data_IF_091182121898
#
_entry.id   IF_091182121898
#
_cell.length_a   1.000
_cell.length_b   1.000
_cell.length_c   1.000
_cell.angle_alpha   90.00
_cell.angle_beta   90.00
_cell.angle_gamma   90.00
#
_symmetry.space_group_name_H-M   'P 1'
#
loop_
_entity.id
_entity.type
_entity.pdbx_description
1 polymer ?
#
# COMPACT_ATOMS: atom_id res chain seq x y z
N UNK A 1 16.60 -27.16 18.71
CA UNK A 1 16.73 -26.60 17.41
C UNK A 1 15.97 -26.58 16.30
N UNK A 2 14.27 -27.28 16.18
CA UNK A 2 13.68 -27.32 15.22
C UNK A 2 12.49 -25.89 15.88
N UNK A 3 12.05 -25.65 17.29
CA UNK A 3 11.51 -24.69 17.44
C UNK A 3 12.56 -23.18 16.95
N UNK A 4 13.72 -23.19 17.43
CA UNK A 4 14.32 -22.15 17.24
C UNK A 4 14.66 -21.66 15.82
N UNK A 5 14.81 -22.42 15.36
CA UNK A 5 14.54 -22.81 13.35
C UNK A 5 13.35 -22.12 13.38
N UNK A 6 11.81 -22.37 13.32
CA UNK A 6 10.75 -21.74 13.33
C UNK A 6 10.21 -20.67 13.56
N UNK A 7 10.55 -20.02 14.76
CA UNK A 7 10.66 -18.81 15.37
C UNK A 7 11.47 -17.40 14.76
N UNK A 8 12.49 -17.75 14.17
CA UNK A 8 13.46 -17.26 13.15
C UNK A 8 13.10 -17.21 12.07
N UNK A 9 11.91 -18.32 11.58
CA UNK A 9 11.16 -18.07 10.16
C UNK A 9 10.24 -17.11 9.64
N UNK A 10 9.45 -16.90 11.49
CA UNK A 10 8.37 -16.36 11.33
C UNK A 10 8.43 -14.86 11.67
N UNK A 11 9.36 -14.51 12.01
CA UNK A 11 10.51 -13.34 12.01
C UNK A 11 10.59 -12.78 11.06
N UNK A 12 11.07 -13.87 10.20
CA UNK A 12 11.55 -13.15 8.63
C UNK A 12 10.29 -13.04 7.42
N UNK A 13 9.24 -13.94 8.10
CA UNK A 13 7.82 -13.75 7.09
C UNK A 13 6.91 -12.41 7.69
N UNK A 14 6.82 -12.39 8.60
CA UNK A 14 6.56 -10.85 9.45
C UNK A 14 6.77 -9.52 8.76
N UNK A 15 9.10 -9.78 8.84
CA UNK A 15 9.33 -8.50 8.35
C UNK A 15 8.90 -8.64 6.74
N UNK A 16 8.83 -9.55 5.99
CA UNK A 16 8.04 -9.42 4.43
C UNK A 16 7.22 -8.79 4.53
N UNK A 17 6.24 -9.40 5.33
CA UNK A 17 4.63 -9.08 5.11
C UNK A 17 4.92 -7.32 5.16
N UNK A 18 5.62 -6.41 6.65
CA UNK A 18 5.66 -5.27 6.83
C UNK A 18 6.06 -4.54 5.50
N UNK A 19 7.06 -4.43 4.63
CA UNK A 19 8.07 -4.39 4.05
C UNK A 19 6.90 -4.33 2.67
N UNK A 20 6.32 -5.35 2.47
CA UNK A 20 5.71 -5.55 1.11
C UNK A 20 4.37 -4.66 1.32
N UNK A 21 3.46 -5.07 2.38
CA UNK A 21 2.49 -3.97 2.83
C UNK A 21 3.05 -2.55 2.59
N UNK A 22 4.09 -2.03 3.59
CA UNK A 22 4.57 -0.78 3.75
C UNK A 22 4.58 -0.14 1.88
N UNK A 23 4.75 -1.01 1.01
CA UNK A 23 4.81 -0.54 -0.15
C UNK A 23 3.49 -0.54 -1.06
N UNK A 24 2.68 -1.06 -0.51
CA UNK A 24 1.21 -0.97 -1.17
C UNK A 24 0.71 0.39 -1.08
N UNK A 25 0.83 1.53 -0.58
CA UNK A 25 0.03 2.38 -0.24
C UNK A 25 0.67 3.74 -1.61
N UNK A 26 1.90 3.86 -1.71
CA UNK A 26 2.19 4.61 -2.62
C UNK A 26 2.17 4.54 -4.11
N UNK A 27 2.08 2.60 -4.14
CA UNK A 27 2.21 2.62 -5.79
C UNK A 27 0.52 2.55 -5.91
N UNK A 28 -0.22 2.17 -4.94
CA UNK A 28 -1.45 1.92 -5.06
C UNK A 28 -1.91 3.26 -5.56
N UNK A 29 -1.98 4.47 -5.17
CA UNK A 29 -2.17 5.85 -5.41
C UNK A 29 -1.46 6.08 -6.64
N UNK A 30 -0.09 5.80 -7.06
CA UNK A 30 0.27 5.59 -8.42
C UNK A 30 -0.45 5.41 -9.47
N UNK A 31 -0.76 3.94 -9.00
CA UNK A 31 -1.41 3.48 -10.07
C UNK A 31 -2.82 4.06 -10.60
N UNK A 32 -3.52 4.36 -8.95
CA UNK A 32 -4.82 4.68 -9.17
C UNK A 32 -4.93 6.23 -10.02
N UNK A 33 -3.77 7.01 -9.75
CA UNK A 33 -3.90 8.50 -10.62
C UNK A 33 -3.21 8.30 -12.18
N UNK A 34 -2.60 7.30 -12.44
CA UNK A 34 -2.21 6.54 -13.95
C UNK A 34 -3.38 6.15 -14.66
N UNK A 35 -4.53 5.18 -14.09
CA UNK A 35 -5.51 4.86 -14.69
C UNK A 35 -6.97 5.35 -14.66
N UNK A 36 -7.05 5.87 -13.52
CA UNK A 36 -8.33 7.45 -13.90
C UNK A 36 -7.28 8.72 -13.16
N UNK A 37 -6.67 9.53 -14.06
CA UNK A 37 -6.55 10.82 -13.61
C UNK A 37 -7.20 11.94 -13.48
N UNK A 38 -8.88 11.72 -13.89
CA UNK A 38 -9.70 12.64 -14.02
C UNK A 38 -10.57 12.43 -12.80
N UNK A 39 -9.93 11.33 -11.40
CA UNK A 39 -10.70 11.25 -10.14
C UNK A 39 -9.64 12.47 -9.19
N UNK A 40 -8.40 12.83 -10.24
CA UNK A 40 -7.68 13.28 -9.09
C UNK A 40 -7.03 14.69 -9.44
N UNK A 41 -6.96 15.09 -8.38
CA UNK A 41 -6.46 17.17 -8.74
C UNK A 41 -5.22 17.11 -9.56
N UNK A 42 -4.37 18.04 -10.25
CA UNK A 42 -3.22 18.38 -10.95
C UNK A 42 -1.70 17.63 -10.02
N UNK A 43 -1.80 18.48 -8.46
CA UNK A 43 -1.12 18.00 -7.49
C UNK A 43 -0.77 16.38 -7.14
N UNK A 44 -2.00 16.02 -7.15
CA UNK A 44 -2.42 14.43 -6.96
C UNK A 44 -1.79 13.92 -7.99
N UNK A 45 -1.77 14.24 -9.29
CA UNK A 45 -1.83 13.26 -10.43
C UNK A 45 0.12 13.49 -10.39
N UNK A 46 0.37 14.76 -9.96
CA UNK A 46 1.85 14.99 -9.99
C UNK A 46 2.59 14.42 -8.98
N UNK A 47 2.43 14.54 -7.64
CA UNK A 47 2.87 12.98 -6.75
C UNK A 47 2.42 11.65 -7.07
N UNK A 48 1.60 11.45 -7.60
CA UNK A 48 1.46 9.81 -7.68
C UNK A 48 2.40 9.26 -9.02
N UNK A 49 3.34 10.25 -9.98
CA UNK A 49 4.67 10.06 -10.90
C UNK A 49 5.56 10.08 -9.85
N UNK A 50 6.03 10.52 -8.92
CA UNK A 50 6.82 10.33 -7.98
C UNK A 50 6.34 9.08 -6.74
N UNK A 51 5.24 8.61 -6.51
CA UNK A 51 5.06 7.40 -5.92
C UNK A 51 5.50 6.18 -6.37
N UNK A 52 5.10 6.36 -7.60
CA UNK A 52 5.89 4.47 -8.17
C UNK A 52 7.60 4.46 -7.66
N UNK A 53 8.25 6.06 -7.76
CA UNK A 53 9.56 5.41 -6.90
C UNK A 53 9.72 5.51 -5.83
N UNK A 54 8.81 6.22 -4.79
CA UNK A 54 9.09 5.88 -3.60
C UNK A 54 8.59 4.84 -3.47
N UNK A 55 7.25 4.23 -3.68
CA UNK A 55 6.07 2.92 -3.43
C UNK A 55 8.11 1.75 -3.48
N UNK A 56 8.36 1.52 -4.95
CA UNK A 56 9.48 0.71 -4.98
C UNK A 56 10.54 0.89 -4.11
N UNK A 57 11.22 2.06 -3.59
CA UNK A 57 12.30 1.91 -2.29
C UNK A 57 11.55 1.96 -1.09
N UNK A 58 10.35 1.33 -0.56
CA UNK A 58 9.50 1.34 0.83
C UNK A 58 9.44 2.25 1.27
N UNK A 59 9.05 3.91 0.55
CA UNK A 59 9.14 5.11 1.10
C UNK A 59 7.45 5.52 1.16
N UNK A 60 6.87 4.90 2.06
CA UNK A 60 5.28 5.03 2.58
C UNK A 60 5.23 6.26 3.04
N UNK A 61 5.62 7.33 2.88
CA UNK A 61 5.28 8.49 2.85
C UNK A 61 4.58 9.29 2.32
N UNK A 62 4.97 8.64 0.55
CA UNK A 62 4.60 8.79 -0.75
C UNK A 62 3.59 9.17 -0.92
N UNK A 63 2.59 8.29 0.34
CA UNK A 63 1.30 8.25 0.09
C UNK A 63 -0.03 9.58 0.98
N UNK A 64 0.86 9.90 1.92
CA UNK A 64 0.64 11.28 2.57
C UNK A 64 0.07 12.14 1.80
N UNK A 65 0.00 12.46 0.89
CA UNK A 65 -0.69 13.98 0.64
C UNK A 65 -1.98 13.11 0.24
N UNK A 66 -1.85 11.91 -0.71
CA UNK A 66 -3.27 11.66 -0.59
C UNK A 66 -3.98 11.16 0.23
N UNK A 67 -3.41 11.07 1.33
CA UNK A 67 -4.26 10.35 2.37
C UNK A 67 -4.87 11.66 3.48
N UNK A 68 -4.05 12.74 2.97
CA UNK A 68 -4.50 13.91 3.77
C UNK A 68 -5.63 14.27 2.90
N UNK A 69 -5.01 14.94 1.48
CA UNK A 69 -6.22 15.26 0.83
C UNK A 69 -7.54 14.49 0.67
N UNK A 70 -7.98 13.09 0.70
CA UNK A 70 -9.41 12.30 0.58
C UNK A 70 -8.80 11.12 1.81
N UNK A 71 -8.79 11.29 3.10
CA UNK A 71 -8.57 10.39 4.40
C UNK A 71 -9.69 9.20 4.28
N UNK A 72 -10.93 9.49 4.12
CA UNK A 72 -11.98 8.52 4.27
C UNK A 72 -11.94 7.67 3.08
N UNK A 73 -11.67 7.66 2.05
CA UNK A 73 -11.07 6.99 0.79
C UNK A 73 -10.11 6.16 0.29
N UNK A 74 -9.68 7.21 1.07
CA UNK A 74 -7.57 6.91 0.94
C UNK A 74 -7.02 5.45 2.12
N UNK A 75 -7.67 6.33 2.94
CA UNK A 75 -7.16 5.24 3.89
C UNK A 75 -7.47 3.51 3.99
N UNK A 76 -9.52 3.94 4.45
CA UNK A 76 -9.55 2.12 3.90
C UNK A 76 -8.75 1.46 3.12
N UNK A 77 -8.70 2.15 1.84
CA UNK A 77 -7.99 1.52 0.37
C UNK A 77 -7.03 0.94 0.43
N UNK A 78 -6.02 1.23 1.47
CA UNK A 78 -4.80 1.34 1.50
C UNK A 78 -4.62 0.29 2.50
N UNK A 79 -5.29 0.49 3.83
CA UNK A 79 -5.49 -0.97 4.57
C UNK A 79 -6.25 -2.04 3.58
N UNK A 80 -7.15 -2.03 2.77
CA UNK A 80 -7.57 -3.36 2.10
C UNK A 80 -6.36 -4.12 1.76
N UNK A 81 -5.50 -3.17 0.64
CA UNK A 81 -4.78 -3.68 0.11
C UNK A 81 -3.39 -4.20 0.99
N UNK A 82 -3.35 -3.42 1.42
CA UNK A 82 -2.11 -3.89 2.26
C UNK A 82 -2.47 -5.34 3.31
N UNK A 83 -3.31 -4.89 3.58
CA UNK A 83 -4.21 -6.53 4.25
C UNK A 83 -3.89 -7.74 3.28
N UNK A 84 -4.37 -7.65 2.25
CA UNK A 84 -4.13 -8.91 0.92
C UNK A 84 -2.99 -9.39 1.06
N UNK A 85 -1.66 -7.65 0.90
CA UNK A 85 -1.05 -8.16 0.57
C UNK A 85 0.04 -9.01 1.98
N UNK A 86 -0.19 -8.68 3.34
CA UNK A 86 0.21 -9.32 3.96
C UNK A 86 -0.55 -10.82 4.41
N UNK A 87 -1.61 -11.09 4.20
CA UNK A 87 -1.97 -12.32 3.88
C UNK A 87 -1.34 -13.27 2.78
N UNK A 88 -0.91 -12.64 1.77
CA UNK A 88 -0.40 -13.64 0.54
C UNK A 88 1.20 -13.48 0.52
N UNK A 89 1.90 -12.74 1.63
CA UNK A 89 3.04 -13.10 2.07
C UNK A 89 2.96 -14.28 3.40
N UNK A 90 2.36 -14.22 4.39
CA UNK A 90 2.33 -15.55 5.00
C UNK A 90 1.59 -16.18 4.58
N UNK A 91 1.23 -16.15 3.34
CA UNK A 91 0.31 -17.81 2.82
C UNK A 91 1.36 -18.63 2.29
N UNK A 92 2.45 -17.75 1.58
CA UNK A 92 3.21 -18.14 0.57
C UNK A 92 4.68 -18.38 1.41
N UNK A 93 4.41 -18.56 2.32
CA UNK A 93 5.99 -18.48 3.45
C UNK A 93 7.42 -17.61 2.86
N UNK A 94 6.88 -16.30 2.33
CA UNK A 94 7.87 -15.42 2.06
C UNK A 94 8.50 -14.40 3.11
N UNK A 95 9.81 -15.01 2.72
CA UNK A 95 10.53 -14.68 3.92
C UNK A 95 11.75 -13.05 3.42
N UNK A 96 12.09 -12.53 4.17
CA UNK A 96 13.16 -11.09 4.30
C UNK A 96 13.82 -11.08 5.20
N UNK A 97 15.32 -10.73 4.82
CA UNK A 97 16.34 -11.39 5.75
C UNK A 97 17.07 -9.50 5.67
N UNK A 98 16.29 -8.60 5.36
CA UNK A 98 16.73 -7.11 5.31
C UNK A 98 15.41 -6.09 5.70
N UNK A 99 15.90 -5.20 6.62
CA UNK A 99 14.94 -4.74 7.46
C UNK A 99 14.12 -3.47 6.77
N UNK A 100 14.68 -3.23 5.95
CA UNK A 100 14.17 -1.90 4.84
C UNK A 100 14.74 -2.06 3.16
N UNK A 101 14.51 -0.95 2.13
CA UNK A 101 15.01 -0.92 1.40
C UNK A 101 14.05 -1.13 0.00
N UNK A 102 13.21 -2.15 0.06
CA UNK A 102 12.35 -2.16 -1.02
C UNK A 102 12.68 -3.24 -1.98
N UNK A 103 12.69 -2.43 -3.61
CA UNK A 103 13.04 -3.43 -4.14
C UNK A 103 14.06 -3.65 -4.15
N UNK A 104 15.32 -2.83 -3.70
CA UNK A 104 16.66 -2.24 -4.03
C UNK A 104 17.10 -3.73 -3.03
N UNK A 105 16.89 -4.43 -2.17
CA UNK A 105 17.02 -5.75 -1.38
C UNK A 105 16.44 -7.01 -1.89
N UNK A 106 16.32 -7.08 -3.12
CA UNK A 106 15.15 -7.53 -3.37
C UNK A 106 16.21 -9.51 -3.67
N UNK A 107 17.84 -9.18 -3.44
CA UNK A 107 18.64 -10.56 -3.17
C UNK A 107 18.37 -11.20 -2.03
N UNK A 108 17.73 -10.62 -0.89
CA UNK A 108 17.60 -10.50 0.67
C UNK A 108 16.50 -11.23 0.73
N UNK A 109 15.06 -11.09 -0.35
CA UNK A 109 13.56 -11.81 0.29
C UNK A 109 14.06 -13.59 -0.66
N UNK A 110 13.61 -14.08 -0.27
CA UNK A 110 13.06 -15.63 -0.13
C UNK A 110 11.75 -16.06 -1.09
N UNK A 111 11.96 -16.44 -1.97
CA UNK A 111 10.70 -16.33 -3.01
C UNK A 111 10.26 -15.43 -3.64
N UNK A 112 11.03 -14.41 -4.32
CA UNK A 112 11.08 -13.28 -4.80
C UNK A 112 9.67 -13.20 -5.82
N UNK A 113 9.43 -14.42 -6.50
CA UNK A 113 8.09 -14.08 -7.62
C UNK A 113 7.00 -14.16 -6.69
N UNK A 114 6.79 -15.01 -5.49
CA UNK A 114 5.46 -14.69 -4.63
C UNK A 114 5.59 -13.22 -3.96
N UNK A 115 6.43 -12.38 -3.69
CA UNK A 115 6.81 -11.85 -3.58
C UNK A 115 6.05 -10.50 -4.46
N UNK A 116 6.27 -10.53 -5.18
CA UNK A 116 6.50 -9.65 -6.23
C UNK A 116 4.43 -9.87 -6.66
N UNK A 117 4.26 -11.00 -6.81
CA UNK A 117 2.79 -11.62 -6.83
C UNK A 117 1.59 -11.07 -5.95
N UNK A 118 2.44 -11.17 -4.41
CA UNK A 118 1.79 -10.58 -3.37
C UNK A 118 1.34 -8.86 -3.50
N UNK A 119 2.59 -8.07 -3.57
CA UNK A 119 2.53 -6.71 -3.69
C UNK A 119 2.03 -6.27 -4.55
N UNK A 120 1.84 -6.84 -6.15
CA UNK A 120 0.90 -6.67 -7.24
C UNK A 120 -0.51 -7.06 -7.33
N UNK A 121 -1.11 -8.04 -6.65
CA UNK A 121 -2.23 -8.10 -6.26
C UNK A 121 -2.78 -6.72 -4.87
N UNK A 122 -2.10 -6.74 -3.81
CA UNK A 122 -2.62 -5.60 -3.04
C UNK A 122 -2.29 -4.45 -3.58
N UNK A 123 -1.23 -3.91 -4.59
CA UNK A 123 -1.39 -2.79 -4.94
C UNK A 123 -2.58 -2.55 -6.16
N UNK A 124 -3.36 -3.60 -6.47
CA UNK A 124 -4.41 -3.33 -7.65
C UNK A 124 -5.51 -3.50 -6.63
N UNK A 125 -5.25 -4.27 -6.20
CA UNK A 125 -6.71 -4.08 -4.82
C UNK A 125 -6.91 -2.44 -4.17
N UNK A 126 -5.77 -2.04 -3.59
CA UNK A 126 -5.77 -1.07 -2.95
C UNK A 126 -6.20 0.00 -4.04
N UNK A 127 -5.53 -0.01 -5.71
CA UNK A 127 -5.99 1.15 -6.71
C UNK A 127 -7.56 0.77 -7.20
N UNK A 128 -8.00 0.00 -7.36
CA UNK A 128 -9.49 -0.38 -7.38
C UNK A 128 -10.18 -0.16 -6.41
N UNK A 129 -9.81 -0.09 -5.27
CA UNK A 129 -10.89 0.14 -3.86
C UNK A 129 -10.87 1.35 -3.90
N UNK A 130 -9.74 2.41 -4.40
CA UNK A 130 -9.93 4.16 -4.16
C UNK A 130 -10.11 4.64 -5.41
N UNK A 131 -10.30 4.08 -6.54
CA UNK A 131 -11.22 4.60 -7.50
C UNK A 131 -12.86 4.44 -7.83
N UNK A 132 -12.82 3.25 -7.27
CA UNK A 132 -14.53 3.00 -7.01
C UNK A 132 -14.91 3.90 -6.05
N UNK A 133 -14.01 3.75 -4.60
CA UNK A 133 -14.44 4.82 -3.67
C UNK A 133 -14.63 6.49 -3.63
N UNK A 134 -13.48 6.96 -4.67
CA UNK A 134 -13.74 7.83 -5.39
C UNK A 134 -14.96 8.37 -6.60
N UNK A 135 -15.46 6.97 -7.46
CA UNK A 135 -16.37 7.28 -8.13
C UNK A 135 -17.96 7.15 -7.16
N UNK A 136 -17.94 6.36 -6.67
CA UNK A 136 -19.13 5.81 -5.80
C UNK A 136 -19.55 6.54 -4.49
N UNK A 137 -18.93 7.55 -3.76
CA UNK A 137 -19.30 7.54 -2.60
C UNK A 137 -19.17 9.13 -3.14
N UNK A 138 -19.99 9.98 -3.23
CA UNK A 138 -20.18 11.31 -3.66
C UNK A 138 -19.59 12.34 -2.74
N UNK A 139 -19.33 13.39 -3.26
CA UNK A 139 -18.42 14.55 -1.93
C UNK A 139 -19.35 15.17 -1.16
N UNK A 140 -20.62 15.04 -1.38
CA UNK A 140 -22.01 15.92 -0.33
C UNK A 140 -21.48 14.95 1.34
N UNK A 141 -21.03 13.64 1.31
CA UNK A 141 -20.44 12.80 2.33
C UNK A 141 -19.37 13.27 3.13
N UNK A 142 -18.69 14.25 2.43
CA UNK A 142 -17.19 14.50 2.94
C UNK A 142 -17.65 16.45 3.23
N UNK A 143 -18.42 16.54 2.70
CA UNK A 143 -18.37 18.37 3.65
C UNK A 143 -19.16 18.11 4.45
N UNK A 144 -20.27 16.95 4.87
CA UNK A 144 -21.18 16.56 6.00
C UNK A 144 -19.75 16.18 6.97
N UNK A 145 -18.86 15.70 6.87
CA UNK A 145 -18.23 15.04 7.58
C UNK A 145 -17.06 16.42 8.08
N UNK A 146 -16.96 17.13 7.49
CA UNK A 146 -15.99 18.13 7.84
C UNK A 146 -16.41 18.80 8.50
N UNK A 147 -18.05 19.08 8.09
CA UNK A 147 -18.76 19.92 8.91
C UNK A 147 -19.15 19.90 10.59
N UNK A 148 -18.80 18.34 10.82
CA UNK A 148 -19.41 17.35 11.77
C UNK A 148 -17.82 17.78 12.76
N UNK A 149 -16.51 17.69 12.08
CA UNK A 149 -15.39 17.61 12.58
C UNK A 149 -15.07 19.02 12.81
N UNK A 150 -15.40 20.20 12.04
CA UNK A 150 -14.99 21.97 12.46
C UNK A 150 -16.49 21.98 13.62
N UNK A 151 -17.71 21.56 13.81
CA UNK A 151 -18.43 21.30 14.97
C UNK A 151 -17.84 20.92 16.37
N UNK A 152 -16.79 20.03 16.66
CA UNK A 152 -16.51 19.09 17.21
C UNK A 152 -15.67 19.90 18.15
#
# INVERSE_FOLDING_TARGET
>A
TAGLAASTNASFEIMAAVMAAGMVPPLAMALATTLRPGLFSEPERENGRAAWLLGASFISEGAIPFAAADPLRVIPSMMAGGAVTGALIMAFDVTLKAPHGGIFVFFAIGNLLWFLVALAAGTVVAAVTVIAAKQFISPKSEEQANAALAAA
#
